data_IF_880700388472
#
_entry.id   IF_880700388472
#
_cell.length_a   1.000
_cell.length_b   1.000
_cell.length_c   1.000
_cell.angle_alpha   90.00
_cell.angle_beta   90.00
_cell.angle_gamma   90.00
#
_symmetry.space_group_name_H-M   'P 1'
#
loop_
_entity.id
_entity.type
_entity.pdbx_description
1 polymer ?
#
# COMPACT_ATOMS: atom_id res chain seq x y z
N UNK A 1 -67.10 38.39 15.53
CA UNK A 1 -66.47 37.91 14.67
C UNK A 1 -65.37 36.86 14.33
N UNK A 2 -64.79 37.47 15.72
CA UNK A 2 -63.44 36.47 15.33
C UNK A 2 -63.53 35.17 16.37
N UNK A 3 -64.00 35.26 17.29
CA UNK A 3 -64.35 33.87 18.39
C UNK A 3 -64.49 32.73 17.45
N UNK A 4 -64.95 32.62 16.11
CA UNK A 4 -65.22 31.07 15.12
C UNK A 4 -63.98 30.84 14.76
N UNK A 5 -63.07 31.37 14.09
CA UNK A 5 -61.82 31.40 13.55
C UNK A 5 -61.18 30.74 14.43
N UNK A 6 -61.27 30.60 15.67
CA UNK A 6 -60.26 29.87 17.36
C UNK A 6 -60.59 28.89 17.19
N UNK A 7 -61.59 28.37 17.35
CA UNK A 7 -61.83 27.06 17.36
C UNK A 7 -61.63 25.85 16.32
N UNK A 8 -61.52 26.34 15.43
CA UNK A 8 -60.37 25.06 14.53
C UNK A 8 -59.22 25.09 14.29
N UNK A 9 -58.38 26.20 15.24
CA UNK A 9 -56.80 25.86 15.36
C UNK A 9 -57.03 24.58 16.47
N UNK A 10 -57.63 24.07 17.60
CA UNK A 10 -57.31 23.22 18.27
C UNK A 10 -58.10 22.40 18.34
N UNK A 11 -57.51 21.44 16.73
CA UNK A 11 -57.44 20.16 16.84
C UNK A 11 -55.78 19.97 15.96
N UNK A 12 -54.95 19.87 16.67
CA UNK A 12 -54.14 19.38 15.89
C UNK A 12 -53.60 18.06 16.32
N UNK A 13 -54.30 16.85 16.45
CA UNK A 13 -53.37 15.75 15.83
C UNK A 13 -53.00 15.53 14.69
N UNK A 14 -51.84 15.99 15.14
CA UNK A 14 -50.42 15.73 14.35
C UNK A 14 -50.35 14.08 14.05
N UNK A 15 -51.14 13.75 12.83
CA UNK A 15 -50.83 11.86 12.81
C UNK A 15 -49.56 11.99 12.76
N UNK A 16 -48.92 10.67 13.81
CA UNK A 16 -47.43 10.62 13.63
C UNK A 16 -47.28 9.85 12.87
N UNK A 17 -46.32 9.93 12.11
CA UNK A 17 -46.46 9.79 10.63
C UNK A 17 -46.38 7.72 10.91
N UNK A 18 -47.07 6.83 10.14
CA UNK A 18 -47.25 5.66 11.01
C UNK A 18 -45.77 4.92 10.94
N UNK A 19 -44.48 5.26 10.25
CA UNK A 19 -43.25 4.92 10.74
C UNK A 19 -42.97 4.63 12.26
N UNK A 20 -43.46 6.51 12.79
CA UNK A 20 -43.27 6.33 14.47
C UNK A 20 -43.90 5.52 14.98
N UNK A 21 -45.26 4.50 14.60
CA UNK A 21 -45.61 3.81 15.72
C UNK A 21 -44.92 2.32 15.09
N UNK A 22 -43.82 2.19 14.56
CA UNK A 22 -43.79 0.46 14.11
C UNK A 22 -42.30 0.69 14.63
N UNK A 23 -41.56 1.73 14.79
CA UNK A 23 -40.22 2.09 15.36
C UNK A 23 -40.37 2.00 16.91
N UNK A 24 -41.35 2.07 17.54
CA UNK A 24 -41.72 1.72 18.91
C UNK A 24 -41.99 0.52 19.54
N UNK A 25 -42.06 0.18 18.36
CA UNK A 25 -42.20 -2.21 18.70
C UNK A 25 -40.88 -2.44 19.33
N UNK A 26 -40.83 -3.19 20.48
CA UNK A 26 -39.69 -4.34 20.70
C UNK A 26 -39.25 -5.22 19.43
N UNK A 27 -40.42 -5.46 18.74
CA UNK A 27 -39.44 -6.43 17.43
C UNK A 27 -38.72 -6.01 16.18
N UNK A 28 -39.19 -3.87 16.01
CA UNK A 28 -38.47 -3.18 15.50
C UNK A 28 -36.76 -3.09 16.02
N UNK A 29 -37.01 -2.89 17.23
CA UNK A 29 -35.66 -2.50 18.28
C UNK A 29 -34.87 -3.90 17.90
N UNK A 30 -35.40 -4.98 18.17
CA UNK A 30 -34.54 -6.26 17.55
C UNK A 30 -33.91 -6.60 16.34
N UNK A 31 -34.79 -6.17 15.65
CA UNK A 31 -34.68 -6.05 13.87
C UNK A 31 -33.86 -5.57 13.59
N UNK A 32 -33.49 -4.09 14.18
CA UNK A 32 -32.15 -3.25 14.02
C UNK A 32 -31.00 -3.75 14.91
N UNK A 33 -31.28 -4.08 16.10
CA UNK A 33 -29.83 -4.93 17.00
C UNK A 33 -28.95 -5.41 15.96
N UNK A 34 -30.00 -6.35 14.91
CA UNK A 34 -29.63 -7.89 14.44
C UNK A 34 -28.85 -7.20 13.28
N UNK A 35 -29.51 -6.14 12.57
CA UNK A 35 -29.05 -5.81 11.35
C UNK A 35 -27.42 -4.83 11.79
N UNK A 36 -27.62 -3.85 12.86
CA UNK A 36 -25.99 -3.68 13.30
C UNK A 36 -24.95 -4.69 13.96
N UNK A 37 -25.76 -6.31 14.46
CA UNK A 37 -24.62 -6.83 14.71
C UNK A 37 -24.44 -7.52 13.15
N UNK A 38 -25.31 -7.28 12.34
CA UNK A 38 -24.73 -8.18 11.17
C UNK A 38 -23.91 -7.27 10.40
N UNK A 39 -23.69 -6.09 10.68
CA UNK A 39 -23.08 -5.05 9.62
C UNK A 39 -21.81 -4.84 10.24
N UNK A 40 -21.71 -4.81 11.82
CA UNK A 40 -20.28 -4.84 12.57
C UNK A 40 -19.47 -6.21 12.04
N UNK A 41 -20.16 -7.32 12.29
CA UNK A 41 -19.80 -8.57 11.88
C UNK A 41 -18.65 -8.57 10.45
N UNK A 42 -19.91 -8.51 9.53
CA UNK A 42 -18.97 -7.49 8.02
C UNK A 42 -18.24 -6.86 8.11
N UNK A 43 -17.94 -5.97 8.82
CA UNK A 43 -16.93 -4.63 9.05
C UNK A 43 -15.67 -5.62 9.76
N UNK A 44 -15.88 -6.12 10.62
CA UNK A 44 -14.82 -6.95 11.16
C UNK A 44 -14.06 -8.13 10.31
N UNK A 45 -15.02 -8.60 9.62
CA UNK A 45 -14.58 -9.84 8.10
C UNK A 45 -13.76 -8.85 7.50
N UNK A 46 -14.26 -7.96 6.94
CA UNK A 46 -13.08 -7.10 5.88
C UNK A 46 -12.47 -6.52 6.12
N UNK A 47 -12.46 -5.65 7.58
CA UNK A 47 -10.86 -5.10 8.27
C UNK A 47 -9.56 -5.48 7.83
N UNK A 48 -9.62 -7.02 7.42
CA UNK A 48 -7.80 -6.97 7.15
C UNK A 48 -8.02 -7.03 5.80
N UNK A 49 -8.64 -7.02 5.02
CA UNK A 49 -8.99 -6.49 3.09
C UNK A 49 -8.90 -5.16 3.38
N UNK A 50 -9.40 -4.59 3.97
CA UNK A 50 -8.75 -2.82 3.72
C UNK A 50 -7.39 -2.51 4.52
N UNK A 51 -6.80 -3.45 5.59
CA UNK A 51 -5.94 -2.72 5.67
C UNK A 51 -4.58 -3.35 4.57
N UNK A 52 -5.00 -3.90 4.23
CA UNK A 52 -4.35 -4.65 2.42
C UNK A 52 -4.46 -3.59 1.80
N UNK A 53 -5.18 -2.20 1.33
CA UNK A 53 -5.31 -1.48 0.66
C UNK A 53 -4.30 -0.22 1.43
N UNK A 54 -4.05 0.05 2.72
CA UNK A 54 -2.97 0.65 3.10
C UNK A 54 -1.59 0.54 3.04
N UNK A 55 -1.02 -0.97 2.53
CA UNK A 55 -0.27 -1.61 2.22
C UNK A 55 0.67 -0.55 1.11
N UNK A 56 1.23 0.26 1.17
CA UNK A 56 2.03 0.88 -0.18
C UNK A 56 2.14 0.33 -1.61
N UNK A 57 1.55 0.84 -2.67
CA UNK A 57 1.46 0.29 -3.65
C UNK A 57 2.86 0.00 -3.96
N UNK A 58 3.11 -1.56 -3.95
CA UNK A 58 4.45 -2.58 -4.12
C UNK A 58 5.21 -1.73 -5.40
N UNK A 59 6.19 -0.97 -5.56
CA UNK A 59 6.44 -0.07 -6.49
C UNK A 59 6.69 -1.21 -7.87
N UNK A 60 5.64 -0.33 -8.90
CA UNK A 60 5.31 -1.10 -10.38
C UNK A 60 6.89 -1.90 -10.30
N UNK A 61 6.89 -3.11 -10.20
CA UNK A 61 8.35 -3.61 -10.92
C UNK A 61 8.40 -3.92 -12.39
N UNK A 62 9.29 -3.64 -13.11
CA UNK A 62 9.53 -3.76 -14.77
C UNK A 62 10.10 -5.92 -14.06
N UNK A 63 9.34 -6.45 -13.94
CA UNK A 63 9.81 -8.04 -13.31
C UNK A 63 9.04 -8.86 -12.36
N UNK A 64 8.98 -9.97 -12.58
CA UNK A 64 7.68 -10.60 -12.21
C UNK A 64 8.29 -11.58 -10.67
N UNK A 65 9.48 -10.51 -10.21
CA UNK A 65 9.68 -11.73 -8.64
C UNK A 65 9.38 -10.29 -7.62
N UNK A 66 8.84 -11.15 -6.39
CA UNK A 66 8.38 -10.56 -5.60
C UNK A 66 9.84 -10.30 -4.96
N UNK A 67 10.39 -9.26 -4.61
CA UNK A 67 11.59 -9.11 -3.45
C UNK A 67 11.04 -8.35 -2.51
N UNK A 68 11.75 -8.11 -1.39
CA UNK A 68 11.70 -7.96 -0.54
C UNK A 68 12.09 -6.26 0.20
N UNK A 69 11.91 -5.69 1.35
CA UNK A 69 12.70 -4.57 1.03
C UNK A 69 13.94 -4.16 1.50
N UNK A 70 14.82 -5.11 2.11
CA UNK A 70 16.50 -4.97 1.46
C UNK A 70 16.55 -5.50 0.44
N UNK A 71 15.77 -6.47 -0.57
CA UNK A 71 16.63 -6.71 -1.77
C UNK A 71 16.59 -5.28 -2.48
N UNK A 72 15.50 -4.70 -2.29
CA UNK A 72 14.47 -3.54 -2.90
C UNK A 72 15.53 -1.81 -2.93
N UNK A 73 15.97 -2.29 -1.56
CA UNK A 73 17.03 -1.29 -1.61
C UNK A 73 18.45 -1.48 -2.02
N UNK A 74 18.96 -2.70 -2.18
CA UNK A 74 19.99 -2.96 -3.27
C UNK A 74 20.05 -2.73 -4.40
N UNK A 75 18.74 -3.28 -4.95
CA UNK A 75 18.54 -2.48 -6.36
C UNK A 75 18.46 -0.88 -6.89
N UNK A 76 18.00 -0.38 -5.83
CA UNK A 76 18.04 0.97 -5.64
C UNK A 76 19.39 1.96 -5.64
N UNK A 77 20.66 0.83 -5.05
CA UNK A 77 21.64 1.24 -4.86
C UNK A 77 21.95 1.00 -6.01
N UNK A 78 22.24 0.08 -6.66
CA UNK A 78 22.57 -0.61 -8.18
C UNK A 78 22.69 0.54 -9.13
N UNK A 79 20.83 0.87 -9.12
CA UNK A 79 20.23 1.82 -10.61
C UNK A 79 21.24 3.42 -9.81
N UNK A 80 21.51 3.38 -9.05
CA UNK A 80 22.36 4.88 -8.53
C UNK A 80 23.62 5.21 -8.53
N UNK A 81 24.60 3.94 -8.65
CA UNK A 81 26.12 3.47 -9.02
C UNK A 81 25.89 3.13 -10.74
N UNK A 82 24.74 2.62 -11.22
CA UNK A 82 24.89 2.87 -12.92
C UNK A 82 24.72 3.81 -13.46
N UNK A 83 24.13 4.87 -13.03
CA UNK A 83 23.73 6.21 -12.89
C UNK A 83 24.54 6.74 -12.96
N UNK A 84 25.41 6.89 -11.82
CA UNK A 84 27.03 7.55 -11.46
C UNK A 84 28.04 7.29 -12.40
N UNK A 85 28.01 5.81 -13.21
CA UNK A 85 29.01 5.75 -13.79
C UNK A 85 28.36 5.75 -15.56
N UNK A 86 26.81 6.23 -15.95
CA UNK A 86 26.70 7.05 -16.70
C UNK A 86 27.28 8.29 -16.82
N UNK A 87 27.10 9.45 -16.06
CA UNK A 87 27.28 10.74 -15.68
C UNK A 87 28.90 10.49 -15.88
N UNK A 88 29.33 9.45 -16.48
CA UNK A 88 31.05 9.55 -15.89
C UNK A 88 32.11 9.92 -15.04
N UNK A 89 31.39 9.52 -13.91
CA UNK A 89 32.39 9.56 -12.83
C UNK A 89 32.84 8.46 -12.55
N UNK A 90 34.65 8.15 -12.55
CA UNK A 90 35.37 7.00 -12.59
C UNK A 90 35.19 6.61 -11.38
N UNK A 91 35.15 7.23 -10.14
CA UNK A 91 34.82 6.27 -9.35
C UNK A 91 33.37 6.53 -8.45
N UNK A 92 32.77 5.64 -8.45
CA UNK A 92 31.48 5.83 -8.12
C UNK A 92 31.71 5.89 -5.99
N UNK A 93 30.35 6.89 -5.88
CA UNK A 93 30.78 6.90 -4.44
C UNK A 93 30.82 5.64 -3.09
N UNK A 94 32.00 5.61 -2.65
CA UNK A 94 32.14 4.42 -1.66
C UNK A 94 31.51 4.22 -0.71
N UNK A 95 30.76 5.16 -0.39
CA UNK A 95 29.21 5.25 0.40
C UNK A 95 28.19 4.55 0.47
N UNK A 96 27.77 3.55 -0.94
CA UNK A 96 26.91 3.32 -1.29
C UNK A 96 27.39 1.40 -0.68
N UNK A 97 26.87 1.12 -0.13
CA UNK A 97 27.03 -0.67 0.40
C UNK A 97 26.10 -1.42 0.03
N UNK A 98 25.95 -2.86 0.54
CA UNK A 98 24.65 -3.30 0.20
C UNK A 98 23.85 -3.76 1.76
N UNK A 99 22.85 -3.79 1.95
CA UNK A 99 21.92 -3.41 2.66
C UNK A 99 22.36 -4.76 3.80
N UNK A 100 22.18 -5.98 2.72
CA UNK A 100 22.62 -7.15 3.33
C UNK A 100 23.45 -7.51 3.91
N UNK A 101 24.92 -7.17 3.28
CA UNK A 101 26.04 -7.83 3.56
C UNK A 101 26.72 -6.32 4.20
N UNK A 102 26.53 -5.22 4.27
CA UNK A 102 27.21 -3.98 4.69
C UNK A 102 28.47 -4.00 3.74
N UNK A 103 28.75 -4.70 2.86
CA UNK A 103 29.87 -4.89 2.12
C UNK A 103 29.52 -3.87 0.68
N UNK A 104 30.74 -3.03 0.11
CA UNK A 104 30.69 -2.32 -0.95
C UNK A 104 30.88 -2.82 -2.25
N UNK A 105 30.14 -2.33 -3.53
CA UNK A 105 29.82 -2.85 -4.39
C UNK A 105 31.00 -3.42 -5.52
N UNK A 106 31.20 -4.30 -5.89
CA UNK A 106 31.92 -4.91 -6.95
C UNK A 106 32.21 -4.20 -8.14
N UNK A 107 32.94 -3.44 -8.37
CA UNK A 107 33.07 -2.88 -10.05
C UNK A 107 34.02 -2.94 -10.70
N UNK A 108 33.44 -3.66 -12.29
CA UNK A 108 34.76 -4.31 -12.85
C UNK A 108 34.99 -3.60 -13.82
N UNK A 109 36.35 -3.43 -14.33
CA UNK A 109 37.16 -3.05 -14.73
C UNK A 109 36.78 -2.95 -16.42
N UNK A 110 36.87 -2.13 -17.14
CA UNK A 110 36.55 -1.95 -18.54
C UNK A 110 35.33 -0.82 -19.68
N UNK A 111 35.18 -0.83 -20.60
CA UNK A 111 34.97 0.05 -21.10
C UNK A 111 33.36 0.41 -20.77
N UNK A 112 32.88 -1.05 -20.48
CA UNK A 112 31.34 -0.84 -20.02
C UNK A 112 31.44 -1.72 -18.67
N UNK A 113 31.60 -1.14 -17.35
CA UNK A 113 31.99 -1.47 -15.98
C UNK A 113 30.65 -2.11 -15.84
N UNK A 114 30.84 -3.42 -15.81
CA UNK A 114 29.72 -4.21 -14.31
C UNK A 114 29.45 -3.87 -12.82
N UNK A 115 28.81 -3.76 -12.44
CA UNK A 115 28.47 -3.45 -10.75
C UNK A 115 27.64 -4.72 -10.30
N UNK A 116 28.41 -5.32 -9.54
CA UNK A 116 27.72 -6.51 -8.99
C UNK A 116 27.78 -6.14 -7.11
N UNK A 117 26.41 -6.82 -7.01
CA UNK A 117 26.05 -7.08 -5.27
C UNK A 117 27.25 -8.18 -5.08
N UNK A 118 27.75 -7.54 -3.98
CA UNK A 118 29.29 -8.76 -2.93
C UNK A 118 28.47 -9.78 -2.53
N UNK A 119 26.88 -9.93 -1.86
CA UNK A 119 25.90 -10.98 -1.65
C UNK A 119 24.84 -11.53 -2.40
N UNK A 120 24.88 -11.42 -3.36
CA UNK A 120 23.07 -12.11 -4.23
C UNK A 120 22.77 -13.14 -3.53
N UNK A 121 23.08 -14.26 -2.63
CA UNK A 121 22.41 -15.07 -1.87
C UNK A 121 21.96 -14.71 -0.98
N UNK A 122 22.21 -13.66 -0.23
CA UNK A 122 21.52 -13.43 0.98
C UNK A 122 19.86 -12.49 0.18
N UNK A 123 19.68 -12.34 -0.90
CA UNK A 123 18.87 -11.73 -1.81
C UNK A 123 18.19 -12.68 -2.34
N UNK A 124 18.29 -14.06 -2.17
CA UNK A 124 17.70 -15.13 -2.93
C UNK A 124 18.44 -15.22 -4.51
N UNK A 125 19.09 -14.95 -5.00
CA UNK A 125 19.89 -15.07 -6.36
C UNK A 125 21.23 -15.40 -6.66
N UNK A 126 21.29 -16.21 -7.47
CA UNK A 126 22.64 -15.72 -8.13
C UNK A 126 23.59 -15.17 -7.84
N UNK A 127 23.26 -14.16 -9.09
CA UNK A 127 24.16 -13.21 -9.31
C UNK A 127 22.81 -11.60 -9.21
N UNK A 128 23.18 -10.66 -9.02
CA UNK A 128 22.63 -9.95 -9.29
C UNK A 128 23.62 -8.59 -9.99
N UNK A 129 23.66 -8.17 -11.34
CA UNK A 129 24.76 -6.77 -11.37
C UNK A 129 23.63 -6.03 -12.54
N UNK A 130 24.69 -4.81 -12.57
CA UNK A 130 24.26 -3.94 -13.84
C UNK A 130 25.20 -3.19 -14.15
N UNK A 131 24.81 -2.95 -15.86
CA UNK A 131 26.35 -2.48 -16.05
C UNK A 131 25.63 -0.42 -16.73
N UNK A 132 26.52 -0.10 -17.07
CA UNK A 132 26.68 1.57 -17.50
C UNK A 132 25.79 1.65 -18.80
N UNK A 133 25.98 0.39 -19.60
CA UNK A 133 25.22 0.42 -20.99
C UNK A 133 23.66 -0.10 -20.90
N UNK A 134 23.65 -1.02 -20.06
CA UNK A 134 22.17 -1.90 -19.65
C UNK A 134 22.41 -1.16 -17.66
N UNK A 135 21.44 -0.11 -17.44
CA UNK A 135 21.28 0.33 -16.52
C UNK A 135 20.11 -0.56 -15.30
N UNK A 136 19.08 -1.43 -15.93
CA UNK A 136 18.20 -2.20 -15.53
C UNK A 136 19.09 -3.80 -15.26
N UNK A 137 18.92 -3.96 -13.56
CA UNK A 137 19.48 -4.86 -13.36
C UNK A 137 19.15 -6.21 -13.04
N UNK A 138 20.36 -7.19 -14.07
CA UNK A 138 20.06 -8.01 -14.34
C UNK A 138 20.48 -9.32 -13.42
N UNK A 139 18.79 -10.02 -13.00
CA UNK A 139 19.03 -11.15 -11.37
C UNK A 139 18.52 -12.45 -12.39
N UNK A 140 19.43 -13.20 -12.06
CA UNK A 140 19.23 -14.59 -11.92
C UNK A 140 19.33 -15.66 -10.55
N UNK A 141 18.88 -16.84 -10.82
CA UNK A 141 18.32 -17.31 -9.68
C UNK A 141 19.27 -18.79 -9.67
#
# INVERSE_FOLDING_TARGET
MIDRAEKYIEAGEIERPRLQRLLETRAWKIAMALVLIACLGFIVYQFPRLLASFEEPKPVRMGTYATDATTDKCIKNLWQLAYELQQGKKEVSPALVCPASGNPYAIGRGPNPEIHCPNPGSHGFRSIAVSKNNPVPELQK
#
